data_IF_720712603279
#
_entry.id   IF_720712603279
#
_cell.length_a   1.000
_cell.length_b   1.000
_cell.length_c   1.000
_cell.angle_alpha   90.00
_cell.angle_beta   90.00
_cell.angle_gamma   90.00
#
_symmetry.space_group_name_H-M   'P 1'
#
loop_
_entity.id
_entity.type
_entity.pdbx_description
1 polymer ?
#
# COMPACT_ATOMS: atom_id res chain seq x y z
N UNK A 1 30.25 -8.42 12.48
CA UNK A 1 29.35 -7.99 11.91
C UNK A 1 28.08 -8.52 11.53
N UNK A 2 27.27 -8.33 11.85
CA UNK A 2 25.91 -9.46 11.45
C UNK A 2 24.86 -8.63 9.95
N UNK A 3 25.62 -9.19 8.71
CA UNK A 3 25.07 -8.37 7.69
C UNK A 3 23.66 -8.91 7.46
N UNK A 4 23.08 -8.69 7.72
CA UNK A 4 21.27 -8.94 7.46
C UNK A 4 21.07 -8.24 6.38
N UNK A 5 21.15 -8.27 4.50
CA UNK A 5 20.37 -7.89 3.56
C UNK A 5 19.47 -8.51 3.40
N UNK A 6 18.06 -7.67 3.68
CA UNK A 6 16.91 -7.93 3.62
C UNK A 6 16.63 -7.43 1.96
N UNK A 7 16.77 -8.26 1.07
CA UNK A 7 16.44 -7.80 -0.18
C UNK A 7 14.96 -8.03 -1.07
N UNK A 8 14.82 -6.44 -0.05
CA UNK A 8 13.27 -6.25 -0.61
C UNK A 8 12.97 -5.95 -2.14
N UNK A 9 12.56 -6.78 -3.13
CA UNK A 9 12.50 -6.81 -4.46
C UNK A 9 10.63 -5.36 -4.47
N UNK A 10 10.69 -4.35 -4.53
CA UNK A 10 9.70 -3.03 -4.37
C UNK A 10 9.63 -2.57 -3.50
N UNK A 11 10.35 -0.91 -3.54
CA UNK A 11 9.34 0.19 -2.72
C UNK A 11 8.09 0.63 -3.19
N UNK A 12 7.10 -0.13 -3.06
CA UNK A 12 5.74 -0.11 -2.88
C UNK A 12 5.15 0.22 -1.35
N UNK A 13 3.85 0.57 -1.35
CA UNK A 13 3.42 0.90 -0.07
C UNK A 13 3.91 0.07 1.02
N UNK A 14 3.81 -1.44 1.50
CA UNK A 14 4.26 -2.40 1.96
C UNK A 14 5.71 -2.68 2.19
N UNK A 15 6.53 -2.37 1.00
CA UNK A 15 7.82 -1.83 0.69
C UNK A 15 8.54 -0.93 1.54
N UNK A 16 8.17 -0.46 1.36
CA UNK A 16 8.44 1.37 2.26
C UNK A 16 7.95 1.18 3.67
N UNK A 17 7.40 0.38 3.76
CA UNK A 17 6.47 0.77 5.19
C UNK A 17 7.77 -0.68 6.27
N UNK A 18 8.22 -1.64 5.50
CA UNK A 18 8.93 -2.51 6.34
C UNK A 18 10.41 -2.19 6.14
N UNK A 19 10.90 -1.47 5.07
CA UNK A 19 11.86 -0.62 5.10
C UNK A 19 12.17 0.26 6.14
N UNK A 20 11.10 1.16 6.57
CA UNK A 20 11.39 2.29 6.93
C UNK A 20 11.44 1.28 8.91
N UNK A 21 10.61 0.95 8.94
CA UNK A 21 10.44 -0.30 10.15
C UNK A 21 11.97 -0.62 10.26
N UNK A 22 12.67 -1.81 9.74
CA UNK A 22 13.60 -2.48 9.74
C UNK A 22 14.94 -1.34 10.29
N UNK A 23 14.69 -0.38 9.59
CA UNK A 23 15.56 0.60 9.29
C UNK A 23 15.67 1.43 10.99
N UNK A 24 14.73 1.10 11.76
CA UNK A 24 15.22 2.09 12.84
C UNK A 24 16.29 1.19 13.67
N UNK A 25 16.04 0.41 13.74
CA UNK A 25 17.76 -0.80 14.37
C UNK A 25 18.76 0.09 13.76
N UNK A 26 19.85 0.76 14.30
CA UNK A 26 21.12 0.94 13.70
C UNK A 26 22.17 -0.08 13.56
N UNK A 27 21.43 -1.39 13.91
CA UNK A 27 22.52 -2.43 13.47
C UNK A 27 21.91 -3.19 12.22
N UNK A 28 20.45 -2.79 11.85
CA UNK A 28 20.42 -3.53 10.54
C UNK A 28 20.90 -2.63 9.33
N UNK A 29 21.35 -2.97 7.86
CA UNK A 29 21.66 -2.06 7.23
C UNK A 29 20.25 -2.84 5.77
N UNK A 30 19.63 -1.83 5.35
CA UNK A 30 18.44 -2.36 4.82
C UNK A 30 18.06 -1.94 2.81
N UNK A 31 18.40 -2.23 2.38
CA UNK A 31 18.00 -2.64 0.35
C UNK A 31 17.18 -2.44 0.14
N UNK A 32 16.26 -1.51 -0.26
CA UNK A 32 15.58 -1.27 -1.33
C UNK A 32 15.37 -1.22 -2.91
N UNK A 33 14.96 -2.24 -3.59
CA UNK A 33 15.10 -2.64 -5.42
C UNK A 33 13.46 -1.96 -5.69
N UNK A 34 13.51 -1.00 -6.63
CA UNK A 34 12.27 -0.34 -6.80
C UNK A 34 12.72 -0.42 -8.60
N UNK A 35 11.62 -0.95 -9.60
CA UNK A 35 12.23 -1.14 -10.88
C UNK A 35 11.66 0.56 -11.53
N UNK A 36 10.89 1.37 -11.03
CA UNK A 36 10.58 2.81 -11.36
C UNK A 36 11.23 3.41 -10.46
N UNK A 37 10.47 4.93 -10.94
CA UNK A 37 11.54 6.23 -10.58
C UNK A 37 11.20 7.06 -9.47
N UNK A 38 11.72 7.97 -9.17
CA UNK A 38 11.82 8.20 -7.15
C UNK A 38 10.23 9.36 -8.08
N UNK A 39 9.60 9.82 -6.61
CA UNK A 39 8.55 10.90 -7.02
C UNK A 39 8.54 12.06 -7.53
N UNK A 40 8.05 12.68 -7.95
CA UNK A 40 7.57 14.47 -8.67
C UNK A 40 6.93 14.61 -8.16
N UNK A 41 6.95 16.21 -8.29
CA UNK A 41 5.71 17.45 -7.89
C UNK A 41 4.61 16.88 -8.45
N UNK A 42 3.96 16.08 -9.48
CA UNK A 42 3.06 15.01 -9.71
C UNK A 42 2.64 14.39 -8.68
N UNK A 43 3.70 13.69 -8.61
CA UNK A 43 2.57 12.31 -7.44
C UNK A 43 2.29 12.77 -6.16
N UNK A 44 2.70 14.87 -5.91
CA UNK A 44 1.92 15.10 -4.60
C UNK A 44 1.22 15.51 -4.80
N UNK A 45 0.62 15.63 -5.81
CA UNK A 45 -0.88 16.70 -6.21
C UNK A 45 -2.26 15.52 -6.11
N UNK A 46 -3.03 15.21 -5.18
CA UNK A 46 -4.24 14.39 -5.26
C UNK A 46 -4.80 14.28 -6.47
N UNK A 47 -4.70 15.09 -7.20
CA UNK A 47 -5.72 14.91 -8.68
C UNK A 47 -4.90 14.62 -9.27
N UNK A 48 -3.64 14.45 -9.62
CA UNK A 48 -2.46 14.27 -10.37
C UNK A 48 -2.16 12.85 -10.86
N UNK A 49 -2.59 11.75 -10.20
CA UNK A 49 -3.09 10.52 -10.56
C UNK A 49 -3.54 9.97 -11.97
N UNK A 50 -4.74 10.73 -12.13
CA UNK A 50 -5.16 10.83 -13.74
C UNK A 50 -4.10 10.49 -14.72
N UNK A 51 -3.16 11.86 -14.61
CA UNK A 51 -1.97 12.02 -15.62
C UNK A 51 -0.59 11.41 -15.60
N UNK A 52 -0.70 10.26 -14.53
CA UNK A 52 0.36 8.95 -14.17
C UNK A 52 -0.16 7.99 -14.86
N UNK A 53 -1.30 7.78 -14.79
CA UNK A 53 -1.50 6.97 -15.83
C UNK A 53 -1.18 5.92 -17.48
N UNK A 54 -0.79 5.13 -17.77
CA UNK A 54 -0.19 5.30 -19.22
C UNK A 54 0.69 5.77 -19.22
N UNK A 55 1.49 6.54 -18.35
CA UNK A 55 3.07 6.70 -18.75
C UNK A 55 4.36 5.78 -17.88
N UNK A 56 5.26 6.45 -17.56
CA UNK A 56 6.59 5.69 -17.09
C UNK A 56 6.50 5.28 -15.90
N UNK A 57 5.12 5.88 -15.00
CA UNK A 57 4.71 5.39 -13.71
C UNK A 57 3.68 4.49 -13.21
N UNK A 58 3.60 4.33 -14.38
CA UNK A 58 2.22 3.26 -14.67
C UNK A 58 3.28 1.68 -15.27
N UNK A 59 2.63 0.70 -14.67
CA UNK A 59 3.25 -0.79 -14.97
C UNK A 59 2.07 -0.77 -16.49
N UNK A 60 0.80 -0.57 -16.21
CA UNK A 60 -0.04 -0.24 -17.61
C UNK A 60 -0.57 -1.38 -17.62
N UNK A 61 -0.71 -2.48 -16.79
CA UNK A 61 -1.01 -3.78 -17.06
C UNK A 61 -2.50 -4.04 -18.13
N UNK A 62 -2.48 -4.93 -18.80
CA UNK A 62 -3.91 -5.28 -19.78
C UNK A 62 -4.42 -6.57 -19.12
N UNK A 63 -5.60 -6.97 -18.71
CA UNK A 63 -6.23 -7.92 -18.43
C UNK A 63 -6.36 -9.26 -19.75
N UNK A 64 -6.40 -10.11 -19.49
CA UNK A 64 -7.12 -11.21 -20.58
C UNK A 64 -8.29 -10.99 -20.95
N UNK A 65 -8.92 -10.97 -21.59
CA UNK A 65 -10.35 -11.16 -22.11
C UNK A 65 -11.49 -11.59 -21.04
N UNK A 66 -11.98 -10.80 -20.46
CA UNK A 66 -12.73 -11.51 -19.41
C UNK A 66 -14.34 -12.63 -20.05
N UNK A 67 -14.41 -13.71 -19.47
CA UNK A 67 -15.69 -14.07 -20.13
C UNK A 67 -17.71 -13.45 -20.02
N UNK A 68 -17.39 -13.33 -18.26
CA UNK A 68 -18.35 -12.87 -17.81
C UNK A 68 -18.20 -11.60 -17.42
N UNK A 69 -17.66 -10.70 -17.70
CA UNK A 69 -17.34 -9.34 -17.17
C UNK A 69 -17.07 -8.71 -18.41
N UNK A 70 -16.40 -7.06 -18.29
CA UNK A 70 -16.37 -6.13 -18.79
C UNK A 70 -17.21 -5.91 -20.51
N UNK A 71 -18.19 -6.29 -20.41
CA UNK A 71 -19.05 -6.20 -21.77
C UNK A 71 -18.89 -5.32 -22.26
N UNK A 72 -18.57 -4.03 -21.85
CA UNK A 72 -18.68 -2.61 -21.82
C UNK A 72 -17.43 -1.91 -22.54
N UNK A 73 -16.35 -2.92 -22.71
CA UNK A 73 -15.05 -2.50 -23.30
C UNK A 73 -14.48 -3.33 -24.20
N UNK A 74 -13.44 -2.86 -25.23
CA UNK A 74 -13.28 -3.24 -26.07
C UNK A 74 -12.60 -4.26 -25.88
N UNK A 75 -12.94 -5.66 -27.32
CA UNK A 75 -12.53 -6.56 -26.29
C UNK A 75 -12.58 -7.39 -25.42
N UNK A 76 -13.63 -7.06 -24.73
CA UNK A 76 -13.17 -7.65 -23.28
C UNK A 76 -12.33 -7.13 -22.03
N UNK A 77 -11.21 -5.98 -22.59
CA UNK A 77 -10.31 -6.18 -21.63
C UNK A 77 -10.42 -5.06 -21.49
N UNK A 78 -9.83 -4.55 -19.67
CA UNK A 78 -9.30 -3.62 -19.18
C UNK A 78 -7.97 -3.58 -18.92
N UNK A 79 -7.45 -2.35 -18.56
CA UNK A 79 -6.51 -1.61 -17.70
C UNK A 79 -6.73 -1.60 -16.30
N UNK A 80 -5.15 -1.89 -16.01
CA UNK A 80 -5.08 -2.32 -14.32
C UNK A 80 -4.02 -1.93 -13.82
N UNK A 81 -4.56 -0.26 -13.43
CA UNK A 81 -2.97 0.75 -13.56
C UNK A 81 -2.28 -0.28 -12.03
N UNK A 82 -0.51 -0.17 -12.28
CA UNK A 82 -0.20 -0.42 -11.02
C UNK A 82 0.94 0.59 -10.93
N UNK A 83 1.28 1.67 -10.05
CA UNK A 83 2.18 2.48 -9.66
C UNK A 83 3.85 1.74 -9.74
N UNK A 84 4.71 2.21 -10.70
CA UNK A 84 5.93 2.05 -11.00
C UNK A 84 6.98 3.23 -10.65
N UNK A 85 7.40 3.61 -9.67
CA UNK A 85 7.66 4.03 -8.82
C UNK A 85 8.10 4.04 -6.95
N UNK A 86 9.02 4.58 -6.47
CA UNK A 86 9.05 5.09 -5.31
C UNK A 86 7.26 4.93 -4.38
N UNK A 87 6.68 4.53 -3.67
CA UNK A 87 5.53 4.71 -2.73
C UNK A 87 4.96 3.52 -4.13
N UNK A 88 5.28 3.00 -5.10
CA UNK A 88 4.43 2.22 -5.60
C UNK A 88 2.57 2.42 -6.05
N UNK A 89 2.21 1.96 -5.89
CA UNK A 89 0.89 1.97 -6.15
C UNK A 89 -0.06 2.87 -5.23
N UNK A 90 0.53 3.42 -3.86
CA UNK A 90 0.04 4.78 -3.42
C UNK A 90 0.05 6.19 -4.32
N UNK A 91 1.20 6.27 -5.37
CA UNK A 91 1.24 7.74 -5.95
C UNK A 91 -0.25 7.41 -6.73
N UNK A 92 -0.33 6.37 -7.42
CA UNK A 92 -1.15 6.58 -8.19
C UNK A 92 -3.00 6.22 -7.68
N UNK A 93 -2.84 6.41 -6.31
CA UNK A 93 -4.51 5.93 -5.35
C UNK A 93 -5.35 7.20 -5.14
N UNK A 94 -6.32 7.32 -4.89
CA UNK A 94 -7.33 8.31 -4.90
C UNK A 94 -7.12 9.14 -3.18
N UNK A 95 -6.36 8.66 -2.72
CA UNK A 95 -6.01 8.79 -1.50
C UNK A 95 -7.21 8.71 -0.04
N UNK A 96 -7.83 7.33 -0.50
CA UNK A 96 -9.33 7.18 -0.11
C UNK A 96 -8.15 6.01 1.21
N UNK A 97 -8.26 6.23 2.55
CA UNK A 97 -8.14 5.90 3.52
C UNK A 97 -9.03 5.02 4.39
N UNK A 98 -9.46 3.97 4.31
CA UNK A 98 -10.25 2.72 5.10
C UNK A 98 -9.63 1.73 5.21
N UNK A 99 -10.40 1.26 6.24
CA UNK A 99 -9.81 -0.41 6.78
C UNK A 99 -10.82 -1.15 6.69
N UNK A 100 -10.40 -2.56 6.24
CA UNK A 100 -11.62 -3.96 6.12
C UNK A 100 -12.64 -4.13 7.06
N UNK A 101 -13.42 -4.56 7.30
CA UNK A 101 -14.17 -5.03 8.52
C UNK A 101 -13.89 -6.34 9.51
N UNK A 102 -14.19 -6.07 10.35
CA UNK A 102 -13.22 -7.17 11.35
C UNK A 102 -13.52 -8.40 10.67
N UNK A 103 -14.55 -8.87 10.19
CA UNK A 103 -15.03 -9.99 9.84
C UNK A 103 -13.92 -10.93 8.78
N UNK A 104 -13.73 -10.06 7.78
CA UNK A 104 -12.04 -10.36 6.76
C UNK A 104 -10.90 -10.82 7.55
N UNK A 105 -10.74 -10.24 8.10
CA UNK A 105 -9.47 -10.65 9.29
C UNK A 105 -9.71 -11.79 10.33
N UNK A 106 -10.37 -11.61 11.07
CA UNK A 106 -11.03 -12.75 11.79
C UNK A 106 -11.23 -14.38 10.86
N UNK A 107 -11.46 -13.87 9.85
CA UNK A 107 -11.70 -14.76 8.61
C UNK A 107 -10.47 -15.84 8.26
N UNK A 108 -9.14 -14.97 8.17
CA UNK A 108 -8.08 -15.20 7.29
C UNK A 108 -7.49 -15.97 8.66
N UNK A 109 -7.58 -15.48 9.81
CA UNK A 109 -7.03 -16.63 11.55
C UNK A 109 -7.74 -17.93 11.02
N UNK A 110 -9.32 -17.44 11.03
CA UNK A 110 -9.63 -19.07 11.33
C UNK A 110 -9.87 -19.89 9.84
N UNK A 111 -9.05 -19.53 8.57
CA UNK A 111 -8.28 -20.10 7.50
C UNK A 111 -6.98 -20.46 7.33
N UNK A 112 -6.35 -20.05 8.85
CA UNK A 112 -5.01 -20.36 9.04
C UNK A 112 -3.90 -19.52 9.18
N UNK A 113 -4.43 -18.55 8.58
CA UNK A 113 -3.41 -17.15 8.92
C UNK A 113 -3.08 -16.67 10.64
N UNK A 114 -2.47 -17.63 11.19
CA UNK A 114 -2.34 -17.31 12.73
C UNK A 114 -1.30 -16.11 13.07
N UNK A 115 -2.06 -15.53 13.83
CA UNK A 115 -1.76 -14.21 13.95
C UNK A 115 -2.58 -12.68 13.45
N UNK A 116 -3.58 -13.57 12.60
CA UNK A 116 -3.80 -12.30 11.93
C UNK A 116 -5.09 -11.55 12.06
N UNK A 117 -6.31 -12.12 13.25
CA UNK A 117 -7.01 -12.02 13.46
C UNK A 117 -7.45 -10.19 13.59
N UNK A 118 -8.85 -9.83 14.01
CA UNK A 118 -8.41 -8.43 13.96
C UNK A 118 -8.15 -7.90 15.38
N UNK A 119 -7.92 -8.78 16.53
CA UNK A 119 -7.57 -8.08 17.98
C UNK A 119 -6.07 -7.73 17.53
N UNK A 120 -5.43 -8.88 16.70
CA UNK A 120 -4.11 -9.09 15.96
C UNK A 120 -3.24 -7.90 15.58
N UNK A 121 -4.26 -7.22 14.62
CA UNK A 121 -3.94 -6.34 13.33
C UNK A 121 -4.04 -4.95 14.07
N UNK A 122 -5.05 -4.81 14.97
CA UNK A 122 -5.90 -3.56 15.35
C UNK A 122 -4.62 -2.46 15.70
N UNK A 123 -4.18 -3.32 16.57
CA UNK A 123 -2.84 -2.22 17.12
C UNK A 123 -2.09 -1.81 16.02
N UNK A 124 -1.52 -2.48 14.92
CA UNK A 124 -0.92 -2.17 13.67
C UNK A 124 -1.32 -0.82 13.00
N UNK A 125 -2.63 -0.96 13.23
CA UNK A 125 -3.91 -0.18 12.20
C UNK A 125 -3.61 1.13 12.69
N UNK A 126 -3.44 1.18 14.60
CA UNK A 126 -3.76 2.55 15.12
C UNK A 126 -2.08 3.00 14.75
N UNK A 127 -1.14 2.02 15.09
CA UNK A 127 0.19 2.49 14.87
C UNK A 127 0.21 3.37 13.49
N UNK A 128 -0.37 3.16 12.25
CA UNK A 128 -0.14 3.63 11.03
C UNK A 128 -0.69 5.01 10.67
N UNK A 129 -1.87 5.14 11.45
CA UNK A 129 -2.60 6.52 11.76
C UNK A 129 -1.98 7.39 12.19
N UNK A 130 -2.59 8.69 12.11
CA UNK A 130 -2.67 9.74 12.59
C UNK A 130 -2.98 10.94 12.40
N UNK A 131 -4.70 10.16 12.97
CA UNK A 131 -5.56 10.93 12.56
C UNK A 131 -6.13 12.10 13.06
N UNK A 132 -5.96 13.09 12.23
CA UNK A 132 -6.25 14.82 12.51
C UNK A 132 -7.44 15.50 12.99
N UNK A 133 -8.48 14.43 13.19
CA UNK A 133 -9.88 15.00 13.41
C UNK A 133 -9.71 14.42 15.10
N UNK A 134 -9.91 15.82 15.66
CA UNK A 134 -9.93 15.76 17.31
C UNK A 134 -11.01 14.25 17.67
N UNK A 135 -12.36 14.89 17.22
CA UNK A 135 -13.43 14.60 17.58
C UNK A 135 -13.36 12.70 17.72
N UNK A 136 -12.91 12.22 16.94
CA UNK A 136 -12.79 10.91 16.49
C UNK A 136 -11.57 9.88 16.95
N UNK A 137 -10.33 10.57 16.69
CA UNK A 137 -8.80 10.32 16.88
C UNK A 137 -9.03 9.80 18.60
N UNK A 138 -9.81 9.78 19.28
CA UNK A 138 -9.81 9.45 20.90
C UNK A 138 -10.95 8.47 21.09
N UNK A 139 -11.47 7.98 20.29
CA UNK A 139 -12.78 7.51 20.62
C UNK A 139 -12.70 6.02 20.78
N UNK A 140 -11.30 5.28 20.93
CA UNK A 140 -10.36 4.14 21.06
C UNK A 140 -10.62 2.99 19.88
N UNK A 141 -10.63 4.27 18.58
CA UNK A 141 -11.03 3.18 17.39
C UNK A 141 -9.87 3.71 16.56
N UNK A 142 -9.48 4.83 16.62
CA UNK A 142 -8.33 5.55 16.04
C UNK A 142 -6.97 5.76 16.49
N UNK A 143 -5.82 6.33 16.15
CA UNK A 143 -4.66 6.59 16.26
C UNK A 143 -3.86 7.93 15.99
N UNK A 144 -3.07 8.23 16.88
CA UNK A 144 -2.66 9.43 16.36
C UNK A 144 -0.97 9.56 16.62
N UNK A 145 -0.19 10.23 16.09
CA UNK A 145 0.96 10.19 15.39
C UNK A 145 2.24 9.07 14.76
N UNK A 146 1.39 7.99 13.93
CA UNK A 146 1.34 7.53 13.12
C UNK A 146 1.62 7.99 11.47
N UNK A 147 2.12 7.52 10.49
CA UNK A 147 3.31 7.66 9.54
C UNK A 147 1.43 8.23 8.36
N UNK A 148 0.54 7.62 8.68
CA UNK A 148 -0.39 8.08 7.52
C UNK A 148 -1.41 9.24 7.82
#
# INVERSE_FOLDING_TARGET
YNFCVFEKVGGGSAGSVLANRLSEDNSTTVLLLEAGDAENVVTEIPLGWSIMRKSKYDWDFEIEPQDVSCFAFQQRKITLPRGKALGGSSILGNLLYTRGNRRDFDSWFDNGSIGWSWDDLFPYFLLSEDNKNPEIAYNGYHGRGGYL
#
